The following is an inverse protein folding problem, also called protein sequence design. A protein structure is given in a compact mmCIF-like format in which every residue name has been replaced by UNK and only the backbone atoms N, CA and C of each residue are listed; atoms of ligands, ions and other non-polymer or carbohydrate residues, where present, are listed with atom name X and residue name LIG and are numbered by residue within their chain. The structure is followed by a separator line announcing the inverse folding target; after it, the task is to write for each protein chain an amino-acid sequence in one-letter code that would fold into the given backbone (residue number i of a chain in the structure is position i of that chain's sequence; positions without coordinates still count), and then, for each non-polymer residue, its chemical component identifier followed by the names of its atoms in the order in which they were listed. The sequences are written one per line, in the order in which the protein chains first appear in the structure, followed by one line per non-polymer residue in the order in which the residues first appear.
data_IF_112815282521
#
_entry.id   IF_112815282521
#
_cell.length_a   1.000
_cell.length_b   1.000
_cell.length_c   1.000
_cell.angle_alpha   90.00
_cell.angle_beta   90.00
_cell.angle_gamma   90.00
#
_symmetry.space_group_name_H-M   'P 1'
#
loop_
_entity.id
_entity.type
_entity.pdbx_description
1 polymer ?
#
# COMPACT_ATOMS: atom_id res chain seq x y z
N UNK A 1 -2.37 -28.94 -5.68
CA UNK A 1 -1.43 -27.60 -5.93
C UNK A 1 -1.20 -26.62 -4.57
N UNK A 2 -0.27 -26.50 -3.34
CA UNK A 2 -0.46 -25.20 -3.17
C UNK A 2 -0.13 -23.56 -3.84
N UNK A 3 -1.32 -23.08 -3.65
CA UNK A 3 -0.98 -21.52 -4.38
C UNK A 3 -0.21 -20.78 -3.30
N UNK A 4 1.32 -21.13 -3.33
CA UNK A 4 2.32 -19.77 -2.44
C UNK A 4 1.48 -19.08 -3.14
N UNK A 5 1.73 -17.86 -2.53
CA UNK A 5 1.57 -16.39 -2.78
C UNK A 5 2.89 -15.97 -3.65
N UNK A 6 2.51 -15.46 -4.77
CA UNK A 6 3.73 -14.54 -5.97
C UNK A 6 4.72 -13.73 -5.28
N UNK A 7 5.83 -14.36 -4.90
CA UNK A 7 6.74 -13.80 -4.14
C UNK A 7 7.77 -13.19 -5.53
N UNK A 8 7.21 -12.08 -5.96
CA UNK A 8 8.04 -11.59 -7.05
C UNK A 8 9.01 -10.31 -6.60
N UNK A 9 10.42 -11.08 -6.79
CA UNK A 9 11.56 -10.65 -6.94
C UNK A 9 11.70 -9.97 -7.91
N UNK A 10 11.71 -8.05 -7.66
CA UNK A 10 12.03 -7.48 -9.15
C UNK A 10 13.36 -7.20 -8.55
N UNK A 11 14.09 -7.84 -10.04
CA UNK A 11 15.29 -8.05 -10.45
C UNK A 11 16.05 -6.22 -10.44
N UNK A 12 15.52 -5.35 -10.66
CA UNK A 12 15.47 -4.37 -10.67
C UNK A 12 16.83 -3.60 -9.17
N UNK A 13 15.95 -4.02 -8.84
CA UNK A 13 16.70 -3.82 -6.94
C UNK A 13 17.19 -5.00 -5.81
N UNK A 14 17.84 -5.75 -6.28
CA UNK A 14 18.52 -6.85 -5.71
C UNK A 14 18.07 -7.59 -4.18
N UNK A 15 17.89 -6.06 -3.23
CA UNK A 15 17.46 -6.36 -2.21
C UNK A 15 16.33 -6.25 -2.03
N UNK A 16 15.35 -6.40 -2.41
CA UNK A 16 13.92 -5.93 -2.08
C UNK A 16 13.28 -6.98 -2.67
N UNK A 17 12.50 -7.33 -1.66
CA UNK A 17 11.49 -8.53 -1.80
C UNK A 17 10.03 -8.10 -1.88
N UNK A 18 9.10 -8.67 -2.66
CA UNK A 18 7.84 -8.18 -2.91
C UNK A 18 7.15 -9.19 -2.32
N UNK A 19 5.86 -8.94 -1.49
CA UNK A 19 4.74 -9.90 -1.09
C UNK A 19 3.27 -9.27 -1.05
N UNK A 20 2.81 -9.52 -2.85
CA UNK A 20 1.11 -8.94 -2.98
C UNK A 20 -0.11 -9.57 -2.41
N UNK A 21 -0.90 -8.83 -2.07
CA UNK A 21 -2.02 -9.53 -0.90
C UNK A 21 -3.26 -8.56 -1.78
N UNK A 22 -4.03 -9.33 -2.37
CA UNK A 22 -4.93 -9.01 -3.27
C UNK A 22 -6.42 -8.86 -2.04
N UNK A 23 -7.20 -7.83 -2.69
CA UNK A 23 -8.68 -7.80 -2.40
C UNK A 23 -9.75 -8.68 -2.47
N UNK A 24 -9.93 -9.10 -1.14
CA UNK A 24 -11.10 -9.69 -1.07
C UNK A 24 -12.10 -10.31 0.02
N UNK A 25 -13.32 -10.68 0.56
CA UNK A 25 -13.90 -10.31 1.74
C UNK A 25 -13.52 -10.25 3.27
N UNK A 26 -12.16 -11.18 3.65
CA UNK A 26 -11.11 -10.63 4.85
C UNK A 26 -10.02 -9.90 4.33
N UNK A 27 -10.28 -8.93 3.64
CA UNK A 27 -8.76 -8.40 3.19
C UNK A 27 -8.30 -7.80 5.07
N UNK A 28 -9.48 -6.65 5.29
CA UNK A 28 -9.30 -5.93 6.53
C UNK A 28 -8.86 -6.42 7.62
N UNK A 29 -8.99 -7.85 7.61
CA UNK A 29 -8.44 -8.64 9.03
C UNK A 29 -6.78 -9.03 8.42
N UNK A 30 -6.87 -9.69 7.49
CA UNK A 30 -5.13 -9.72 7.15
C UNK A 30 -4.35 -8.62 6.98
N UNK A 31 -5.13 -7.33 6.15
CA UNK A 31 -4.12 -6.33 6.42
C UNK A 31 -3.63 -5.80 7.83
N UNK A 32 -4.59 -5.96 8.70
CA UNK A 32 -5.24 -5.46 9.98
C UNK A 32 -3.59 -6.43 10.64
N UNK A 33 -3.81 -7.85 10.67
CA UNK A 33 -2.56 -8.63 11.20
C UNK A 33 -1.32 -8.61 10.41
N UNK A 34 -0.83 -8.10 9.61
CA UNK A 34 0.22 -7.80 8.89
C UNK A 34 1.23 -6.14 9.42
N UNK A 35 -0.09 -5.81 9.62
CA UNK A 35 0.08 -4.06 9.98
C UNK A 35 0.67 -4.40 11.84
N UNK A 36 -0.05 -5.51 12.52
CA UNK A 36 0.22 -5.19 13.72
C UNK A 36 1.53 -5.81 13.77
N UNK A 37 2.35 -6.76 13.18
CA UNK A 37 3.42 -6.53 13.45
C UNK A 37 4.92 -5.48 13.59
N UNK A 38 3.98 -4.57 13.03
CA UNK A 38 4.96 -3.04 13.02
C UNK A 38 4.54 -2.33 14.13
N UNK A 39 3.91 -2.53 14.82
CA UNK A 39 3.54 -1.36 16.55
C UNK A 39 4.70 -1.61 17.05
N UNK A 40 6.14 -2.08 17.05
CA UNK A 40 7.13 -1.74 17.73
C UNK A 40 7.81 -0.13 16.88
N UNK A 41 7.33 -0.30 15.53
CA UNK A 41 7.79 1.06 15.16
C UNK A 41 6.54 2.09 15.26
N UNK A 42 6.89 2.86 16.06
CA UNK A 42 5.69 4.29 16.61
C UNK A 42 5.77 5.36 15.48
N UNK A 43 6.28 5.41 14.97
CA UNK A 43 6.31 6.35 13.57
C UNK A 43 6.20 5.62 12.36
N UNK A 44 5.03 5.48 11.28
CA UNK A 44 4.64 5.24 9.93
C UNK A 44 4.97 7.15 8.88
N UNK A 45 5.30 6.86 7.95
CA UNK A 45 5.60 7.77 6.87
C UNK A 45 4.57 7.23 6.10
N UNK A 46 3.45 8.12 5.45
CA UNK A 46 2.72 7.80 4.48
C UNK A 46 2.86 8.77 3.20
N UNK A 47 2.43 8.20 2.31
CA UNK A 47 1.86 9.23 1.08
C UNK A 47 0.73 8.77 0.34
N UNK A 48 -0.32 9.33 0.07
CA UNK A 48 -1.47 8.96 -0.50
C UNK A 48 -1.64 9.92 -1.58
N UNK A 49 -2.49 9.21 -2.49
CA UNK A 49 -3.00 10.17 -3.79
C UNK A 49 -4.35 10.37 -4.15
N UNK A 50 -5.07 10.44 -5.57
CA UNK A 50 -6.55 10.15 -6.06
C UNK A 50 -7.34 9.39 -5.34
N UNK A 51 -8.89 9.78 -5.26
CA UNK A 51 -9.44 8.65 -4.61
C UNK A 51 -9.86 7.38 -5.74
N UNK A 52 -9.89 6.16 -4.62
CA UNK A 52 -10.69 5.06 -6.18
C UNK A 52 -11.86 5.18 -6.25
N UNK A 53 -12.14 5.09 -7.56
CA UNK A 53 -13.48 5.45 -8.11
C UNK A 53 -14.50 4.19 -7.73
N UNK A 54 -13.98 2.89 -7.46
CA UNK A 54 -14.90 1.78 -7.17
C UNK A 54 -15.55 1.92 -5.45
N UNK A 55 -15.33 2.79 -4.42
CA UNK A 55 -15.68 3.41 -3.42
C UNK A 55 -17.17 3.72 -3.25
N UNK A 56 -18.00 2.17 -3.25
CA UNK A 56 -19.31 2.62 -2.78
C UNK A 56 -20.05 3.28 -2.05
N UNK A 57 -18.96 3.90 -1.42
CA UNK A 57 -18.84 4.85 0.03
C UNK A 57 -19.87 5.80 0.24
N UNK A 58 -19.59 6.98 1.21
CA UNK A 58 -19.57 8.11 0.78
C UNK A 58 -18.09 8.71 1.66
N UNK A 59 -17.24 9.37 0.34
CA UNK A 59 -15.83 8.91 -0.45
C UNK A 59 -15.73 10.11 0.57
N UNK A 60 -16.28 11.79 0.92
CA UNK A 60 -16.13 13.08 1.10
C UNK A 60 -15.99 12.36 3.29
N UNK A 61 -17.10 11.90 3.48
CA UNK A 61 -16.85 12.07 4.80
C UNK A 61 -15.45 10.86 5.49
N UNK A 62 -15.88 10.00 4.84
CA UNK A 62 -14.45 8.70 4.87
C UNK A 62 -13.41 9.63 4.80
N UNK A 63 -13.60 10.57 3.86
CA UNK A 63 -11.75 11.20 3.66
C UNK A 63 -11.58 12.70 4.96
N UNK A 64 -12.82 13.06 5.33
CA UNK A 64 -12.61 14.08 6.60
C UNK A 64 -12.23 13.33 7.65
N UNK A 65 -12.80 11.99 7.83
CA UNK A 65 -12.34 11.36 8.81
C UNK A 65 -10.79 11.35 9.17
N UNK A 66 -10.36 10.54 7.92
CA UNK A 66 -8.85 10.00 8.00
C UNK A 66 -8.02 11.19 7.91
N UNK A 67 -8.36 12.64 7.49
CA UNK A 67 -7.27 13.74 7.67
C UNK A 67 -7.76 14.44 9.20
N UNK A 68 -9.09 14.05 9.84
CA UNK A 68 -8.94 14.39 11.20
C UNK A 68 -8.39 13.72 12.07
N UNK A 69 -8.52 12.14 11.95
CA UNK A 69 -7.18 11.24 12.78
C UNK A 69 -6.03 11.51 12.22
N UNK A 70 -5.60 11.86 11.00
CA UNK A 70 -4.52 11.99 11.20
C UNK A 70 -3.54 13.25 11.86
N UNK A 71 -4.20 14.23 12.10
CA UNK A 71 -3.92 15.42 12.26
C UNK A 71 -3.69 15.58 13.75
N UNK A 72 -4.81 14.30 14.59
CA UNK A 72 -4.64 13.88 15.67
C UNK A 72 -3.19 13.22 16.50
N UNK A 73 -2.98 12.42 15.22
CA UNK A 73 -2.17 11.20 15.66
C UNK A 73 -0.59 11.29 14.95
N UNK A 74 -0.70 13.03 14.16
CA UNK A 74 0.45 12.93 13.48
C UNK A 74 0.37 14.37 12.36
N UNK A 75 1.06 14.39 11.27
CA UNK A 75 0.87 15.22 10.35
C UNK A 75 1.10 14.88 9.22
N UNK A 76 0.00 16.13 8.29
CA UNK A 76 -0.49 15.66 6.95
C UNK A 76 -0.29 17.22 6.33
N UNK A 77 0.46 17.07 5.28
CA UNK A 77 0.79 17.76 4.07
C UNK A 77 0.58 17.48 2.90
N UNK A 78 0.02 18.80 2.12
CA UNK A 78 -0.13 18.68 0.38
C UNK A 78 1.31 18.58 -0.25
N UNK A 79 1.49 17.46 -1.31
CA UNK A 79 2.81 17.81 -2.34
C UNK A 79 2.22 18.34 -3.15
N UNK A 80 0.95 18.35 -3.97
CA UNK A 80 0.52 19.27 -4.58
C UNK A 80 -0.49 19.06 -5.34
N UNK A 81 -1.35 19.92 -5.70
CA UNK A 81 -2.45 20.06 -6.57
C UNK A 81 -2.48 19.38 -7.82
N UNK A 82 -3.22 18.66 -8.32
CA UNK A 82 -3.15 18.57 -9.90
C UNK A 82 -5.04 18.51 -10.54
N UNK A 83 -5.48 19.45 -11.00
CA UNK A 83 -7.05 19.68 -10.77
C UNK A 83 -8.44 19.84 -10.18
N UNK A 84 -8.80 19.05 -9.73
CA UNK A 84 -10.19 19.13 -8.54
C UNK A 84 -9.84 17.70 -8.17
N UNK A 85 -9.49 16.88 -8.78
CA UNK A 85 -9.93 15.81 -8.21
C UNK A 85 -8.28 14.77 -8.27
N UNK A 86 -6.93 15.33 -8.06
CA UNK A 86 -5.70 14.76 -7.78
C UNK A 86 -5.14 15.32 -6.69
N UNK A 87 -5.45 15.24 -5.50
CA UNK A 87 -4.52 15.38 -4.51
C UNK A 87 -3.40 14.26 -4.08
N UNK A 88 -2.13 14.77 -4.33
CA UNK A 88 -0.98 13.95 -3.21
C UNK A 88 -1.04 14.59 -2.24
N UNK A 89 -1.32 13.94 -1.14
CA UNK A 89 -0.31 14.07 0.43
C UNK A 89 0.96 13.26 0.79
N UNK A 90 1.32 13.99 1.87
CA UNK A 90 2.16 13.08 2.62
C UNK A 90 2.10 13.56 4.09
N UNK A 91 2.70 12.61 4.84
CA UNK A 91 3.20 13.20 6.24
C UNK A 91 3.66 11.56 6.74
N UNK A 92 3.31 11.95 8.26
CA UNK A 92 3.62 10.67 9.43
C UNK A 92 2.37 10.65 10.14
N UNK A 93 2.14 9.16 10.97
CA UNK A 93 0.66 8.81 11.91
C UNK A 93 2.11 8.08 12.99
N UNK A 94 1.61 8.54 14.51
CA UNK A 94 1.94 7.94 15.50
C UNK A 94 1.34 6.17 15.35
N UNK A 95 2.26 5.34 15.04
CA UNK A 95 1.27 4.35 14.60
C UNK A 95 1.12 3.46 15.73
N UNK A 96 -0.07 3.08 16.35
CA UNK A 96 -0.61 2.21 17.45
C UNK A 96 -1.73 1.59 17.04
N UNK A 97 -2.76 0.82 17.87
CA UNK A 97 -3.81 -0.02 18.03
C UNK A 97 -5.06 1.49 17.48
N UNK A 98 -5.25 2.51 17.69
CA UNK A 98 -6.04 2.97 17.23
C UNK A 98 -5.64 3.41 15.50
N UNK A 99 -4.90 4.04 15.43
CA UNK A 99 -4.10 4.42 13.97
C UNK A 99 -4.36 3.17 13.02
N UNK A 100 -4.32 2.18 13.16
CA UNK A 100 -4.42 1.12 12.04
C UNK A 100 -5.54 1.02 11.40
N UNK A 101 -6.80 1.22 12.02
CA UNK A 101 -7.81 1.45 10.74
C UNK A 101 -7.89 2.65 10.41
N UNK A 102 -6.95 3.54 10.39
CA UNK A 102 -7.00 4.74 9.77
C UNK A 102 -5.99 4.59 8.29
N UNK A 103 -4.90 3.73 8.36
CA UNK A 103 -4.07 2.84 7.34
C UNK A 103 -5.01 2.12 6.49
N UNK A 104 -5.70 1.01 7.19
CA UNK A 104 -6.32 0.84 6.44
C UNK A 104 -8.08 1.20 5.76
N UNK A 105 -8.22 2.39 6.08
CA UNK A 105 -9.45 3.20 5.75
C UNK A 105 -8.50 4.02 4.37
N UNK A 106 -7.40 4.44 4.60
CA UNK A 106 -6.35 4.79 3.19
C UNK A 106 -6.30 3.88 2.49
N UNK A 107 -6.18 2.50 2.36
CA UNK A 107 -6.00 1.53 1.55
C UNK A 107 -7.17 1.08 0.88
N UNK A 108 -8.15 1.36 1.60
CA UNK A 108 -9.62 1.59 0.49
C UNK A 108 -10.39 2.18 0.03
N UNK A 109 -9.78 3.13 0.15
CA UNK A 109 -10.21 5.15 0.30
C UNK A 109 -9.36 5.65 -1.41
N UNK A 110 -8.26 5.38 -1.06
CA UNK A 110 -7.24 5.94 -2.23
C UNK A 110 -6.81 4.84 -2.69
N UNK A 111 -6.63 5.39 -4.60
CA UNK A 111 -6.41 4.60 -5.21
C UNK A 111 -4.76 4.26 -5.27
N UNK A 112 -3.72 5.17 -4.70
CA UNK A 112 -2.43 5.04 -5.07
C UNK A 112 -2.01 5.64 -3.64
N UNK A 113 -1.44 4.85 -2.56
CA UNK A 113 -0.98 5.05 -1.40
C UNK A 113 0.13 4.31 -1.02
N UNK A 114 1.12 4.61 -0.20
CA UNK A 114 2.12 4.07 0.60
C UNK A 114 2.43 4.76 1.84
N UNK A 115 2.65 3.27 2.87
CA UNK A 115 2.57 3.60 4.25
C UNK A 115 4.59 2.70 3.92
N UNK A 116 5.37 3.73 4.64
CA UNK A 116 6.96 3.25 5.24
C UNK A 116 7.28 3.50 6.52
N UNK A 117 7.99 2.43 6.77
CA UNK A 117 8.54 2.13 7.97
C UNK A 117 9.71 2.03 8.26
N UNK A 118 10.52 2.69 9.15
CA UNK A 118 11.72 2.94 9.08
C UNK A 118 11.99 2.89 10.73
N UNK A 119 13.47 1.71 10.91
CA UNK A 119 13.96 1.62 12.21
C UNK A 119 14.61 2.74 12.82
N UNK A 120 14.63 3.75 12.23
CA UNK A 120 15.29 4.87 12.68
C UNK A 120 14.47 5.89 12.26
N UNK A 121 14.67 7.16 13.41
CA UNK A 121 14.10 8.20 12.85
C UNK A 121 14.36 9.09 11.94
N UNK A 122 14.14 9.47 11.04
CA UNK A 122 13.89 10.06 9.52
C UNK A 122 13.19 11.28 9.94
N UNK A 123 14.38 12.68 9.36
CA UNK A 123 13.73 13.57 9.06
C UNK A 123 12.55 14.31 8.44
N UNK A 124 11.70 14.42 8.62
CA UNK A 124 10.59 14.42 7.87
C UNK A 124 10.34 15.37 6.56
N UNK A 125 11.35 16.62 6.85
CA UNK A 125 11.10 17.31 5.42
C UNK A 125 12.22 17.00 4.51
N UNK A 126 13.66 15.99 4.78
CA UNK A 126 13.79 15.05 3.62
C UNK A 126 13.02 14.33 3.45
N UNK A 127 11.96 13.78 4.05
CA UNK A 127 10.89 12.61 3.04
C UNK A 127 9.75 12.91 2.65
N UNK A 128 9.58 14.55 2.97
CA UNK A 128 8.34 15.49 1.83
C UNK A 128 9.09 15.87 0.82
N UNK A 129 10.43 16.10 0.61
CA UNK A 129 11.39 16.37 -0.78
C UNK A 129 11.28 15.32 -1.80
N UNK A 130 11.66 14.07 -0.78
CA UNK A 130 11.78 12.76 -1.47
C UNK A 130 10.20 12.74 -2.59
N UNK A 131 9.28 12.68 -1.34
CA UNK A 131 7.91 12.11 -2.10
C UNK A 131 7.71 13.32 -3.36
N UNK A 132 7.93 13.98 -2.78
CA UNK A 132 7.60 15.97 -3.70
C UNK A 132 8.06 15.17 -5.19
N UNK A 133 9.64 14.93 -5.08
CA UNK A 133 10.40 15.03 -6.83
C UNK A 133 10.03 13.33 -7.00
N UNK A 134 9.48 12.29 -6.18
CA UNK A 134 9.01 10.76 -6.61
C UNK A 134 8.11 11.47 -7.81
N UNK A 135 7.02 12.08 -7.14
CA UNK A 135 5.64 11.92 -8.25
C UNK A 135 6.25 12.96 -9.86
N UNK A 136 7.26 13.10 -9.24
CA UNK A 136 7.48 14.68 -10.66
C UNK A 136 8.57 13.44 -11.91
N UNK A 137 8.71 12.91 -11.16
CA UNK A 137 9.88 11.83 -12.08
C UNK A 137 9.60 10.55 -12.75
N UNK A 138 8.70 9.77 -12.10
CA UNK A 138 7.95 8.87 -12.03
C UNK A 138 8.99 7.73 -11.63
N UNK A 139 9.29 7.98 -9.53
CA UNK A 139 9.69 6.54 -9.09
C UNK A 139 8.90 4.97 -9.02
N UNK A 140 9.25 4.63 -9.85
CA UNK A 140 8.36 2.72 -9.68
C UNK A 140 8.93 2.45 -8.63
N UNK A 141 7.80 1.58 -7.90
CA UNK A 141 8.04 0.76 -7.00
C UNK A 141 8.61 1.25 -5.51
N UNK A 142 8.96 2.83 -5.31
CA UNK A 142 9.60 3.41 -4.15
C UNK A 142 10.70 3.42 -4.13
N UNK A 143 11.62 3.08 -5.11
CA UNK A 143 13.00 2.85 -5.87
C UNK A 143 13.84 4.05 -4.84
N UNK A 144 13.84 5.42 -5.23
CA UNK A 144 14.48 6.46 -4.54
C UNK A 144 14.37 6.21 -3.31
N UNK A 145 12.93 6.40 -2.79
CA UNK A 145 12.67 6.17 -1.09
C UNK A 145 13.71 5.45 -0.54
N UNK A 146 13.73 4.26 -1.08
CA UNK A 146 14.75 3.18 -0.89
C UNK A 146 16.15 3.42 -0.84
N UNK A 147 16.34 4.10 -1.68
CA UNK A 147 18.03 4.41 -1.88
C UNK A 147 18.27 5.32 -1.10
N UNK A 148 17.38 6.28 -0.90
CA UNK A 148 18.03 7.31 0.23
C UNK A 148 17.42 6.80 1.47
N UNK A 149 16.71 6.74 1.97
CA UNK A 149 15.99 6.56 3.39
C UNK A 149 16.22 5.11 4.05
N UNK A 150 16.28 4.35 3.09
CA UNK A 150 16.40 2.73 3.52
C UNK A 150 15.59 2.43 4.18
N UNK A 151 14.42 2.67 3.84
CA UNK A 151 12.89 1.75 4.50
C UNK A 151 13.46 0.39 4.84
N UNK A 152 12.85 -0.11 6.11
CA UNK A 152 12.43 -1.38 6.40
C UNK A 152 11.81 -2.33 5.75
N UNK A 153 10.45 -1.87 5.76
CA UNK A 153 9.25 -2.34 4.87
C UNK A 153 8.22 -1.18 4.80
N UNK A 154 7.79 -1.50 3.23
CA UNK A 154 6.56 -0.83 2.93
C UNK A 154 5.85 -0.68 1.72
N UNK A 155 4.62 -0.93 2.65
CA UNK A 155 3.00 -1.12 1.81
C UNK A 155 2.76 -0.34 1.10
N UNK A 156 2.40 -0.85 -0.07
CA UNK A 156 2.19 0.23 -1.06
C UNK A 156 0.91 -0.62 -2.06
N UNK A 157 0.07 0.59 -2.70
CA UNK A 157 -0.47 0.24 -3.71
C UNK A 157 -0.57 1.43 -4.81
N UNK A 158 0.09 0.42 -6.09
CA UNK A 158 0.06 1.12 -7.21
C UNK A 158 -0.92 1.41 -8.45
N UNK A 159 -0.54 1.72 -9.62
CA UNK A 159 -1.73 2.46 -10.24
C UNK A 159 -2.43 0.91 -11.16
N UNK A 160 -3.38 -0.05 -10.18
CA UNK A 160 -3.75 -0.94 -10.85
C UNK A 160 -5.40 -1.63 -9.50
N UNK A 161 -5.93 -2.34 -9.68
CA UNK A 161 -7.00 -2.99 -8.91
C UNK A 161 -6.40 -3.46 -7.85
N UNK A 162 -6.43 -3.55 -6.41
CA UNK A 162 -6.79 -4.32 -6.08
C UNK A 162 -5.41 -5.10 -5.67
N UNK A 163 -4.41 -4.76 -5.36
CA UNK A 163 -3.45 -5.25 -4.67
C UNK A 163 -2.38 -4.25 -3.49
N UNK A 164 -2.95 -5.08 -2.25
CA UNK A 164 -1.50 -4.19 -1.42
C UNK A 164 -0.14 -5.04 -1.66
N UNK A 165 1.08 -4.34 -1.73
CA UNK A 165 2.05 -4.94 -2.01
C UNK A 165 2.73 -4.70 -0.76
N UNK A 166 3.22 -5.54 0.27
CA UNK A 166 4.61 -5.42 1.21
C UNK A 166 6.20 -5.62 0.92
N UNK A 167 6.74 -4.39 0.48
CA UNK A 167 8.46 -4.45 0.22
C UNK A 167 8.82 -4.94 1.23
N UNK A 168 9.87 -5.66 1.19
CA UNK A 168 10.80 -5.07 2.09
C UNK A 168 12.18 -5.44 1.90
N UNK A 169 13.24 -5.12 2.77
CA UNK A 169 14.61 -5.86 2.51
C UNK A 169 15.03 -7.16 3.08
N UNK A 170 15.74 -7.90 1.65
CA UNK A 170 15.86 -9.11 1.85
C UNK A 170 16.55 -9.91 3.09
N UNK A 171 17.30 -8.67 3.42
CA UNK A 171 18.50 -9.10 4.40
C UNK A 171 17.72 -8.93 5.79
N UNK A 172 16.60 -7.99 6.08
CA UNK A 172 15.83 -8.41 6.88
C UNK A 172 14.86 -9.73 7.00
N UNK A 173 14.39 -9.52 5.86
CA UNK A 173 13.57 -10.86 4.98
C UNK A 173 12.04 -10.88 6.28
N UNK A 174 11.13 -11.86 5.74
CA UNK A 174 9.73 -11.43 6.75
C UNK A 174 10.31 -12.53 7.91
N UNK A 175 9.57 -12.35 9.05
CA UNK A 175 9.77 -13.27 10.03
C UNK A 175 8.91 -14.55 9.67
N UNK A 176 9.40 -15.46 9.97
CA UNK A 176 8.87 -17.12 9.77
C UNK A 176 7.83 -17.49 10.38
N UNK A 177 7.30 -17.06 11.28
CA UNK A 177 5.58 -17.31 11.42
C UNK A 177 4.44 -16.21 10.50
N UNK A 178 5.55 -15.45 10.20
CA UNK A 178 4.88 -14.26 9.33
C UNK A 178 4.62 -15.20 8.00
N UNK A 179 5.91 -15.56 7.24
CA UNK A 179 5.88 -16.67 5.95
C UNK A 179 4.95 -18.05 6.08
N UNK A 180 4.90 -18.64 7.18
CA UNK A 180 3.74 -19.49 7.77
C UNK A 180 2.56 -19.20 7.80
N UNK A 181 1.91 -18.26 8.15
CA UNK A 181 0.67 -17.40 8.39
C UNK A 181 -0.21 -16.46 7.11
N UNK A 182 0.75 -16.47 6.04
CA UNK A 182 0.94 -15.46 4.99
C UNK A 182 -0.50 -16.03 4.99
N UNK A 183 -1.55 -15.25 4.07
CA UNK A 183 -3.33 -15.70 3.68
C UNK A 183 -3.02 -16.07 2.51
N UNK A 184 -3.35 -17.24 2.24
CA UNK A 184 -3.33 -18.02 1.16
C UNK A 184 -4.12 -16.73 0.02
N UNK A 185 -3.71 -16.60 -1.61
CA UNK A 185 -4.82 -16.18 -2.31
C UNK A 185 -6.38 -16.44 -1.78
N UNK A 186 -7.13 -15.68 -2.21
CA UNK A 186 -8.52 -16.02 -1.99
C UNK A 186 -9.03 -17.15 -2.66
N UNK A 187 -9.86 -18.01 -3.06
CA UNK A 187 -10.22 -19.04 -3.77
C UNK A 187 -11.34 -17.76 -4.64
N UNK A 188 -11.17 -18.11 -6.26
CA UNK A 188 -11.32 -17.25 -7.37
C UNK A 188 -12.70 -17.10 -7.44
N UNK A 189 -13.95 -17.59 -6.79
CA UNK A 189 -15.33 -16.98 -6.57
C UNK A 189 -15.58 -15.56 -5.48
N UNK A 190 -14.21 -15.60 -4.57
CA UNK A 190 -13.94 -14.57 -3.29
C UNK A 190 -13.31 -13.24 -3.66
N UNK A 191 -12.17 -13.53 -5.22
CA UNK A 191 -11.43 -12.45 -5.33
C UNK A 191 -12.44 -11.42 -5.87
N UNK A 192 -12.18 -9.94 -5.74
CA UNK A 192 -12.71 -8.89 -6.54
C UNK A 192 -12.68 -8.61 -7.82
N UNK A 193 -10.78 -9.20 -8.57
CA UNK A 193 -10.76 -9.38 -9.33
C UNK A 193 -11.13 -10.24 -10.27
N UNK A 194 -11.75 -11.42 -10.06
CA UNK A 194 -12.53 -12.75 -10.86
C UNK A 194 -13.72 -12.35 -10.41
N UNK A 195 -14.52 -11.74 -9.69
CA UNK A 195 -15.85 -11.16 -9.64
C UNK A 195 -16.17 -9.93 -10.56
N UNK A 196 -15.35 -9.10 -11.07
CA UNK A 196 -15.13 -8.17 -11.86
C UNK A 196 -15.07 -8.58 -13.22
N UNK A 197 -13.70 -10.09 -13.61
CA UNK A 197 -13.79 -10.14 -14.59
C UNK A 197 -15.02 -11.36 -15.09
N UNK A 198 -15.38 -11.90 -14.22
CA UNK A 198 -17.13 -12.66 -14.66
C UNK A 198 -18.15 -11.56 -14.26
N UNK A 199 -18.21 -10.32 -13.99
CA UNK A 199 -19.42 -10.03 -13.98
C UNK A 199 -19.13 -8.18 -15.05
N UNK A 200 -18.55 -7.88 -15.47
CA UNK A 200 -18.16 -6.55 -16.70
C UNK A 200 -17.56 -7.10 -17.69
N UNK A 201 -18.95 -6.78 -18.52
CA UNK A 201 -18.49 -6.82 -20.36
C UNK A 201 -17.20 -5.61 -20.37
N UNK A 202 -16.09 -6.86 -20.97
CA UNK A 202 -15.37 -5.93 -22.36
C UNK A 202 -14.51 -5.12 -21.77
N UNK A 203 -13.32 -5.54 -20.53
CA UNK A 203 -12.26 -4.63 -20.54
C UNK A 203 -10.90 -5.74 -21.27
N UNK A 204 -10.15 -4.99 -22.35
CA UNK A 204 -9.24 -5.97 -22.66
C UNK A 204 -8.00 -6.38 -22.00
N UNK A 205 -7.95 -7.07 -20.84
CA UNK A 205 -7.24 -7.74 -20.28
C UNK A 205 -6.56 -8.81 -21.82
N UNK A 206 -5.22 -8.02 -21.84
CA UNK A 206 -4.58 -9.23 -22.73
C UNK A 206 -4.32 -10.56 -22.09
N UNK A 207 -5.49 -11.39 -22.63
CA UNK A 207 -5.40 -12.90 -22.48
C UNK A 207 -3.57 -13.19 -22.30
N UNK A 208 -3.35 -13.56 -21.22
CA UNK A 208 -2.03 -14.43 -21.49
C UNK A 208 -2.44 -15.25 -22.22
N UNK A 209 -2.24 -15.37 -22.81
CA UNK A 209 -1.63 -16.69 -24.19
C UNK A 209 -1.09 -17.50 -23.15
N UNK A 210 -2.40 -18.33 -22.94
CA UNK A 210 -1.74 -20.27 -22.95
C UNK A 210 -1.68 -20.90 -23.84
N UNK A 211 -0.29 -20.54 -24.32
CA UNK A 211 0.38 -21.19 -25.04
C UNK A 211 0.49 -22.76 -24.56
N UNK A 212 0.11 -23.59 -25.51
CA UNK A 212 0.40 -25.42 -25.02
C UNK A 212 1.41 -25.46 -25.52
#
# INVERSE_FOLDING_TARGET
MIITPKIKVTERIEKIEFYEIEYYEDFDNDLRLLLNLFLDIKRVYFSFGRFDMFYDGNIESLHTEIKNEIKEFGKIDEITSFEKDNFSCCGFLEFNDKTINTVINIFRLYYSCSFDFFEKNIDYNRYFEIKKNTYKVGDIDGENLFKELKYSYSFYKGLGPDIVCLSYDKIKSLPFWLRSNIPKPPPRGKSFMDKLKNKIYGYPWVDDEVDP
#
